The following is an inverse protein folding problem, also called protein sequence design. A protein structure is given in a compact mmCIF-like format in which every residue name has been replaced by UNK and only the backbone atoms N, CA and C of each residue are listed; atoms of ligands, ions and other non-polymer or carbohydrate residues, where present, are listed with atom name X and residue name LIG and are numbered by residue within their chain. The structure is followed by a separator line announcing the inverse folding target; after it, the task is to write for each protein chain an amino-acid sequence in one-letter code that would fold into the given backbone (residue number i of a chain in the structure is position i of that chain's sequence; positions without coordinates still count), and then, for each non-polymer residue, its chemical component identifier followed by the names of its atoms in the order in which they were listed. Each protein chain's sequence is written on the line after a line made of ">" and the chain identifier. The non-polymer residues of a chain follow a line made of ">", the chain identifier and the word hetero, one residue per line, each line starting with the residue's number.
data_IF_874253657516
#
_entry.id   IF_874253657516
#
_cell.length_a   1.000
_cell.length_b   1.000
_cell.length_c   1.000
_cell.angle_alpha   90.00
_cell.angle_beta   90.00
_cell.angle_gamma   90.00
#
_symmetry.space_group_name_H-M   'P 1'
#
loop_
_entity.id
_entity.type
_entity.pdbx_description
1 polymer ?
#
# COMPACT_ATOMS: atom_id res chain seq x y z
N UNK A 1 -12.24 -6.40 -22.84
CA UNK A 1 -11.00 -4.86 -23.00
C UNK A 1 -11.77 -3.71 -22.25
N UNK A 2 -10.84 -2.28 -21.72
CA UNK A 2 -11.35 -1.11 -21.73
C UNK A 2 -13.40 -1.01 -21.11
N UNK A 3 -13.12 -2.24 -20.18
CA UNK A 3 -14.55 -1.74 -19.79
C UNK A 3 -14.55 -0.96 -18.46
N UNK A 4 -16.10 -0.20 -18.28
CA UNK A 4 -16.21 0.81 -16.93
C UNK A 4 -15.78 0.29 -15.74
N UNK A 5 -15.71 -0.94 -15.51
CA UNK A 5 -15.00 -1.30 -13.76
C UNK A 5 -14.25 -2.87 -14.07
N UNK A 6 -13.53 -3.03 -13.32
CA UNK A 6 -12.92 -4.26 -13.01
C UNK A 6 -13.23 -4.86 -12.16
N UNK A 7 -14.67 -4.38 -11.56
CA UNK A 7 -15.68 -5.41 -11.35
C UNK A 7 -16.83 -6.24 -11.94
N UNK A 8 -16.98 -5.19 -13.17
CA UNK A 8 -17.33 -5.91 -14.28
C UNK A 8 -16.93 -7.30 -15.16
N UNK A 9 -15.02 -7.30 -15.13
CA UNK A 9 -14.65 -7.85 -15.72
C UNK A 9 -14.65 -9.29 -14.92
N UNK A 10 -15.14 -9.50 -13.45
CA UNK A 10 -15.23 -10.71 -13.13
C UNK A 10 -16.65 -10.77 -12.99
N UNK A 11 -17.48 -10.29 -13.21
CA UNK A 11 -18.80 -10.52 -13.19
C UNK A 11 -18.94 -11.36 -14.83
N UNK A 12 -18.19 -10.51 -15.87
CA UNK A 12 -18.57 -11.51 -17.05
C UNK A 12 -17.50 -12.65 -17.12
N UNK A 13 -16.34 -12.72 -16.22
CA UNK A 13 -16.01 -14.28 -16.29
C UNK A 13 -16.71 -15.09 -15.43
N UNK A 14 -17.07 -14.88 -14.43
CA UNK A 14 -18.00 -15.42 -13.64
C UNK A 14 -19.47 -16.01 -14.53
N UNK A 15 -19.95 -15.42 -15.36
CA UNK A 15 -20.84 -15.73 -16.07
C UNK A 15 -20.58 -16.36 -17.53
N UNK A 16 -18.98 -16.40 -17.83
CA UNK A 16 -18.68 -17.30 -19.09
C UNK A 16 -18.15 -18.26 -18.65
N UNK A 17 -18.25 -18.56 -17.92
CA UNK A 17 -17.11 -19.90 -16.91
C UNK A 17 -18.31 -21.13 -16.73
N UNK A 18 -18.54 -22.24 -17.70
CA UNK A 18 -19.39 -23.32 -17.69
C UNK A 18 -19.69 -23.82 -16.95
N UNK A 19 -18.75 -24.06 -15.62
CA UNK A 19 -19.16 -24.51 -13.99
C UNK A 19 -20.14 -24.25 -13.46
N UNK A 20 -21.17 -22.76 -13.85
CA UNK A 20 -21.58 -22.59 -12.83
C UNK A 20 -20.68 -21.52 -11.70
N UNK A 21 -21.59 -20.91 -10.82
CA UNK A 21 -20.98 -20.83 -9.25
C UNK A 21 -19.92 -21.72 -8.58
N UNK A 22 -18.78 -21.24 -8.12
CA UNK A 22 -18.18 -22.01 -7.32
C UNK A 22 -16.57 -21.78 -7.46
N UNK A 23 -15.76 -22.64 -6.33
CA UNK A 23 -14.53 -22.43 -5.80
C UNK A 23 -13.15 -21.46 -6.89
N UNK A 24 -13.59 -20.25 -7.16
CA UNK A 24 -12.51 -19.96 -8.44
C UNK A 24 -11.85 -18.41 -7.75
N UNK A 25 -10.61 -18.07 -7.77
CA UNK A 25 -10.13 -16.83 -7.76
C UNK A 25 -10.05 -16.44 -9.01
N UNK A 26 -10.31 -14.53 -9.21
CA UNK A 26 -9.66 -13.86 -10.42
C UNK A 26 -8.98 -13.22 -10.37
N UNK A 27 -7.75 -13.17 -11.03
CA UNK A 27 -6.57 -12.16 -10.92
C UNK A 27 -6.84 -11.02 -12.47
N UNK A 28 -7.11 -9.86 -12.18
CA UNK A 28 -7.43 -9.05 -12.88
C UNK A 28 -7.41 -8.03 -13.14
N UNK A 29 -6.82 -7.01 -14.90
CA UNK A 29 -6.27 -5.86 -14.52
C UNK A 29 -7.65 -4.88 -14.70
N UNK A 30 -7.55 -3.43 -14.16
CA UNK A 30 -8.38 -2.32 -14.35
C UNK A 30 -8.72 -1.87 -15.53
N UNK A 31 -8.86 -0.62 -15.78
CA UNK A 31 -8.74 0.33 -16.96
C UNK A 31 -7.28 0.84 -17.34
N UNK A 32 -7.05 1.23 -16.15
CA UNK A 32 -5.37 1.65 -15.78
C UNK A 32 -4.73 1.09 -16.80
N UNK A 33 -4.29 -0.41 -15.92
CA UNK A 33 -3.68 -1.95 -16.62
C UNK A 33 -4.25 -1.78 -18.36
N UNK A 34 -5.26 -1.58 -18.93
CA UNK A 34 -5.42 -1.77 -20.48
C UNK A 34 -4.44 -0.58 -20.71
N UNK A 35 -4.34 0.57 -20.10
CA UNK A 35 -3.72 2.39 -20.53
C UNK A 35 -2.52 1.86 -20.22
N UNK A 36 -1.79 1.18 -19.41
CA UNK A 36 -0.32 1.06 -19.17
C UNK A 36 0.05 2.12 -18.49
N UNK A 37 -0.99 2.67 -17.54
CA UNK A 37 -0.42 3.50 -16.20
C UNK A 37 1.03 2.92 -15.37
N UNK A 38 1.67 3.54 -15.31
CA UNK A 38 3.03 2.43 -14.99
C UNK A 38 2.96 2.18 -12.92
N UNK A 39 1.77 2.80 -12.50
CA UNK A 39 0.79 2.47 -11.06
C UNK A 39 -0.56 1.80 -11.26
N UNK A 40 -0.54 1.27 -12.45
CA UNK A 40 -1.79 0.38 -12.50
C UNK A 40 -1.44 -1.33 -11.39
N UNK A 41 -2.80 -0.83 -10.91
CA UNK A 41 -2.71 -2.54 -9.88
C UNK A 41 -3.34 -3.59 -10.32
N UNK A 42 -3.37 -4.73 -9.67
CA UNK A 42 -4.45 -5.55 -9.84
C UNK A 42 -5.26 -6.04 -8.67
N UNK A 43 -6.59 -6.37 -9.31
CA UNK A 43 -7.44 -6.78 -8.02
C UNK A 43 -7.22 -8.23 -8.20
N UNK A 44 -7.74 -8.89 -7.25
CA UNK A 44 -7.74 -10.05 -6.61
C UNK A 44 -9.04 -10.23 -5.92
N UNK A 45 -10.10 -11.11 -6.68
CA UNK A 45 -11.74 -11.91 -6.57
C UNK A 45 -12.31 -9.88 -6.07
N UNK A 46 -12.75 -9.98 -5.08
CA UNK A 46 -13.67 -8.35 -4.96
C UNK A 46 -12.91 -7.09 -4.64
N UNK A 47 -11.97 -7.44 -3.65
CA UNK A 47 -11.23 -6.59 -2.38
C UNK A 47 -10.03 -6.72 -1.90
N UNK A 48 -9.30 -7.66 -2.72
CA UNK A 48 -7.84 -7.37 -2.81
C UNK A 48 -6.93 -7.37 -3.93
N UNK A 49 -5.81 -6.86 -3.53
CA UNK A 49 -4.83 -6.01 -4.26
C UNK A 49 -3.66 -6.88 -4.74
N UNK A 50 -3.04 -6.63 -5.73
CA UNK A 50 -1.73 -6.60 -5.66
C UNK A 50 -1.63 -5.09 -6.39
N UNK A 51 -1.31 -4.21 -5.22
CA UNK A 51 -1.58 -2.70 -5.04
C UNK A 51 -0.50 -2.10 -5.54
N UNK A 52 0.84 -2.24 -5.55
CA UNK A 52 1.71 -1.42 -6.17
C UNK A 52 2.82 -1.52 -7.35
N UNK A 53 3.81 -0.82 -7.56
CA UNK A 53 4.99 -1.30 -8.74
C UNK A 53 4.36 -1.51 -10.10
N UNK A 54 2.73 -0.91 -10.59
CA UNK A 54 2.92 -1.48 -11.70
C UNK A 54 2.18 -2.62 -12.21
N UNK A 55 1.87 -3.98 -11.76
CA UNK A 55 1.67 -5.17 -12.35
C UNK A 55 0.88 -4.70 -13.03
N UNK A 56 -0.72 -4.24 -12.75
CA UNK A 56 -1.69 -3.77 -13.98
C UNK A 56 -1.09 -3.86 -15.09
N UNK A 57 0.07 -2.63 -15.27
CA UNK A 57 0.51 -2.43 -16.67
C UNK A 57 1.32 -3.34 -17.46
N UNK A 58 1.63 -4.27 -16.47
CA UNK A 58 2.63 -5.14 -16.86
C UNK A 58 1.41 -6.14 -18.00
N UNK A 59 0.02 -6.35 -16.86
CA UNK A 59 -0.73 -7.27 -17.56
C UNK A 59 -1.39 -6.69 -18.87
N UNK A 60 -1.30 -5.41 -19.00
CA UNK A 60 -1.51 -4.43 -20.52
C UNK A 60 -1.08 -4.73 -21.27
N UNK A 61 0.62 -4.66 -20.87
CA UNK A 61 1.69 -4.48 -21.99
C UNK A 61 1.55 -6.35 -22.68
N UNK A 62 0.98 -7.03 -22.08
CA UNK A 62 0.98 -8.13 -22.62
C UNK A 62 -0.36 -8.83 -23.10
N UNK A 63 -1.05 -8.20 -23.32
CA UNK A 63 -2.52 -8.24 -23.51
C UNK A 63 -3.15 -9.06 -22.92
N UNK A 64 -3.07 -9.24 -21.31
CA UNK A 64 -3.85 -10.40 -20.41
C UNK A 64 -4.56 -9.11 -19.97
N UNK A 65 -5.60 -9.66 -19.79
CA UNK A 65 -6.78 -9.04 -19.41
C UNK A 65 -7.10 -9.67 -17.72
N UNK A 66 -6.89 -10.95 -17.28
CA UNK A 66 -7.26 -11.97 -16.12
C UNK A 66 -6.86 -12.67 -16.24
N UNK A 67 -6.23 -13.57 -15.25
CA UNK A 67 -6.10 -14.83 -14.74
C UNK A 67 -7.52 -15.22 -13.95
N UNK A 68 -7.76 -16.90 -14.27
CA UNK A 68 -8.86 -17.61 -13.31
C UNK A 68 -8.23 -18.74 -12.99
N UNK A 69 -8.41 -18.75 -11.88
CA UNK A 69 -8.07 -19.89 -10.86
C UNK A 69 -9.03 -20.77 -10.69
N UNK A 70 -8.59 -22.06 -10.69
CA UNK A 70 -9.72 -23.18 -10.03
C UNK A 70 -9.21 -24.14 -9.83
N UNK A 71 -9.29 -24.84 -8.43
CA UNK A 71 -8.38 -25.92 -7.75
C UNK A 71 -9.69 -26.72 -7.25
N UNK A 72 -9.83 -27.78 -7.38
CA UNK A 72 -10.71 -29.17 -6.48
C UNK A 72 -9.68 -30.45 -6.14
N UNK A 73 -7.78 -30.20 -6.17
CA UNK A 73 -7.29 -31.30 -5.40
C UNK A 73 -7.23 -30.98 -3.94
N UNK A 74 -7.78 -32.09 -2.98
CA UNK A 74 -7.13 -32.13 -1.55
C UNK A 74 -5.68 -32.33 -1.48
N UNK A 75 -5.15 -31.78 -0.88
CA UNK A 75 -3.85 -32.02 -0.03
C UNK A 75 -3.60 -33.38 1.00
N UNK A 76 -3.07 -33.92 0.81
CA UNK A 76 -2.83 -35.60 1.84
C UNK A 76 -1.18 -35.53 2.14
N UNK A 77 -0.92 -35.17 3.33
CA UNK A 77 0.62 -35.01 4.21
C UNK A 77 0.28 -36.61 4.98
N UNK A 78 1.99 -36.86 4.96
CA UNK A 78 1.74 -38.34 5.47
C UNK A 78 1.66 -38.07 7.14
N UNK A 79 1.35 -36.89 7.90
CA UNK A 79 1.04 -36.98 9.00
C UNK A 79 0.08 -35.95 9.27
N UNK A 80 -1.29 -36.34 9.35
CA UNK A 80 -2.38 -35.78 8.89
C UNK A 80 -2.89 -35.14 9.99
N UNK A 81 -2.18 -36.03 11.20
CA UNK A 81 -2.90 -35.49 12.36
C UNK A 81 -2.28 -34.31 13.57
N UNK A 82 -0.41 -34.37 13.23
CA UNK A 82 -0.08 -33.20 13.31
C UNK A 82 -0.08 -31.86 12.23
N UNK A 83 -0.71 -31.91 11.44
CA UNK A 83 -0.99 -30.86 10.61
C UNK A 83 -2.34 -29.96 11.41
N UNK A 84 -3.33 -31.44 11.30
CA UNK A 84 -4.59 -30.47 12.28
C UNK A 84 -4.45 -30.00 13.39
N UNK A 85 -3.23 -30.62 14.54
CA UNK A 85 -3.11 -29.86 15.67
C UNK A 85 -2.27 -28.46 15.50
N UNK A 86 -1.06 -28.23 14.27
CA UNK A 86 -0.77 -27.09 13.97
C UNK A 86 -1.69 -25.99 13.07
N UNK A 87 -2.56 -26.65 12.49
CA UNK A 87 -4.00 -25.71 11.98
C UNK A 87 -4.63 -25.05 13.47
N UNK A 88 -4.74 -25.80 13.83
CA UNK A 88 -5.77 -25.69 15.10
C UNK A 88 -4.85 -25.04 16.31
N UNK A 89 -4.13 -25.03 16.21
CA UNK A 89 -2.55 -23.60 17.40
C UNK A 89 -2.94 -22.22 16.69
N UNK A 90 -2.88 -22.41 15.73
CA UNK A 90 -2.61 -21.31 14.96
C UNK A 90 -4.37 -20.30 15.23
N UNK A 91 -5.11 -21.51 14.53
CA UNK A 91 -6.53 -21.31 14.55
C UNK A 91 -7.17 -20.35 15.65
N UNK A 92 -6.86 -21.26 16.62
CA UNK A 92 -7.28 -21.05 18.58
C UNK A 92 -6.28 -19.47 18.24
N UNK A 93 -5.66 -19.29 18.47
CA UNK A 93 -4.49 -17.91 18.77
C UNK A 93 -5.06 -16.91 17.62
N UNK A 94 -5.58 -17.02 16.68
CA UNK A 94 -5.79 -16.01 15.71
C UNK A 94 -7.26 -15.51 16.25
N UNK A 95 -8.29 -17.03 16.80
CA UNK A 95 -9.34 -16.48 17.34
C UNK A 95 -9.38 -15.68 18.70
N UNK A 96 -8.60 -16.63 19.83
CA UNK A 96 -8.81 -16.31 20.96
C UNK A 96 -7.92 -15.44 21.68
N UNK A 97 -6.92 -14.89 21.06
CA UNK A 97 -5.72 -13.46 21.22
C UNK A 97 -6.50 -12.63 21.10
N UNK A 98 -6.16 -11.46 21.61
CA UNK A 98 -6.00 -9.65 21.54
C UNK A 98 -5.52 -9.20 20.05
N UNK A 99 -4.42 -10.40 19.96
CA UNK A 99 -3.16 -10.10 18.86
C UNK A 99 -3.73 -9.38 17.39
N UNK A 100 -5.15 -9.95 17.01
CA UNK A 100 -6.05 -10.01 15.86
C UNK A 100 -7.05 -8.50 15.73
N UNK A 101 -7.45 -8.15 17.34
CA UNK A 101 -8.38 -7.06 17.94
C UNK A 101 -8.53 -5.93 16.74
N UNK A 102 -7.44 -5.25 16.82
CA UNK A 102 -7.12 -4.39 15.91
C UNK A 102 -7.57 -4.55 14.86
N UNK A 103 -7.49 -5.03 14.10
CA UNK A 103 -7.91 -5.43 12.78
C UNK A 103 -8.96 -6.02 12.91
N UNK A 104 -9.68 -6.67 13.52
CA UNK A 104 -10.81 -7.11 13.45
C UNK A 104 -12.00 -5.92 13.79
N UNK A 105 -11.59 -5.28 14.82
CA UNK A 105 -12.86 -4.00 15.33
C UNK A 105 -12.80 -2.75 14.69
N UNK A 106 -11.69 -2.14 14.00
CA UNK A 106 -11.41 -1.06 13.17
C UNK A 106 -10.87 -1.19 11.84
N UNK A 107 -10.66 -2.62 11.63
CA UNK A 107 -9.71 -2.94 10.56
C UNK A 107 -7.96 -2.26 10.62
N UNK A 108 -7.59 -1.92 9.57
CA UNK A 108 -5.93 -1.18 9.19
C UNK A 108 -6.40 0.69 9.47
N UNK A 109 -7.48 1.11 9.74
CA UNK A 109 -8.03 2.32 9.89
C UNK A 109 -7.96 2.71 11.43
N UNK A 110 -7.95 2.02 12.07
CA UNK A 110 -7.80 2.32 13.57
C UNK A 110 -6.15 3.05 13.68
N UNK A 111 -5.33 2.86 12.93
CA UNK A 111 -4.23 3.61 12.75
C UNK A 111 -4.37 5.36 12.27
N UNK A 112 -5.63 5.67 11.54
CA UNK A 112 -5.86 6.90 11.32
C UNK A 112 -6.24 7.56 12.63
N UNK A 113 -6.21 7.91 13.80
CA UNK A 113 -6.26 8.29 15.13
C UNK A 113 -5.26 8.62 15.45
N UNK A 114 -4.72 7.42 15.81
CA UNK A 114 -3.38 7.50 16.37
C UNK A 114 -2.03 8.25 15.81
N UNK A 115 -2.03 7.77 14.39
CA UNK A 115 -0.81 8.92 13.81
C UNK A 115 -1.13 9.92 13.63
N UNK A 116 -2.41 10.74 14.12
CA UNK A 116 -2.66 11.77 13.69
C UNK A 116 -2.61 12.23 14.69
N UNK A 117 -2.56 11.74 15.98
CA UNK A 117 -2.38 12.41 17.39
C UNK A 117 -0.91 12.54 17.62
N UNK A 118 -0.45 11.83 17.34
CA UNK A 118 1.31 11.93 17.41
C UNK A 118 1.75 12.71 16.72
N UNK A 119 1.22 13.49 15.63
CA UNK A 119 1.37 14.18 14.39
C UNK A 119 2.39 13.89 13.24
N UNK A 120 2.35 12.35 13.19
CA UNK A 120 2.83 11.55 11.91
C UNK A 120 1.86 11.29 10.40
N UNK A 121 0.50 12.17 10.48
CA UNK A 121 -0.37 11.21 9.83
C UNK A 121 0.06 12.55 8.47
N UNK A 122 0.32 12.09 7.40
CA UNK A 122 0.72 12.52 6.00
C UNK A 122 -0.42 13.42 6.09
N UNK A 123 -1.02 14.78 5.86
CA UNK A 123 -2.06 15.64 5.57
C UNK A 123 -1.36 17.24 4.57
N UNK A 124 -2.16 17.16 3.15
CA UNK A 124 -2.10 18.03 2.15
C UNK A 124 -0.71 18.23 1.60
N UNK A 125 0.18 16.96 0.55
CA UNK A 125 1.25 16.41 0.46
C UNK A 125 2.23 16.66 1.10
N UNK A 126 2.23 15.84 1.93
CA UNK A 126 2.57 15.51 3.33
C UNK A 126 3.65 17.46 3.97
N UNK A 127 2.78 17.96 3.60
CA UNK A 127 2.98 19.44 4.31
C UNK A 127 2.80 20.00 6.07
N UNK A 128 2.22 18.56 6.11
CA UNK A 128 2.00 18.65 8.06
C UNK A 128 1.63 17.11 8.49
N UNK A 129 1.65 16.98 9.53
CA UNK A 129 1.54 15.32 10.54
C UNK A 129 -0.03 15.69 11.10
N UNK A 130 -0.69 16.56 11.15
CA UNK A 130 -1.90 16.86 11.70
C UNK A 130 -2.90 17.04 10.65
N UNK A 131 -4.00 16.69 10.92
CA UNK A 131 -5.18 16.99 9.82
C UNK A 131 -6.26 17.34 10.95
N UNK A 132 -6.80 18.44 10.87
CA UNK A 132 -8.14 19.01 12.05
C UNK A 132 -9.20 18.22 11.72
N UNK A 133 -9.53 17.48 10.48
CA UNK A 133 -11.27 16.80 10.12
C UNK A 133 -10.89 15.52 10.73
N UNK A 134 -9.83 15.02 11.46
CA UNK A 134 -9.53 13.53 11.58
C UNK A 134 -11.05 13.00 11.88
N UNK A 135 -11.78 13.27 13.16
CA UNK A 135 -13.20 12.64 13.25
C UNK A 135 -13.96 12.22 12.49
N UNK A 136 -13.94 13.06 11.21
CA UNK A 136 -15.01 12.92 9.65
C UNK A 136 -14.22 11.70 8.94
N UNK A 137 -12.90 11.61 9.26
CA UNK A 137 -12.45 10.14 8.39
C UNK A 137 -11.76 9.35 8.90
N UNK A 138 -11.99 8.96 10.09
CA UNK A 138 -11.36 7.95 11.38
C UNK A 138 -11.48 6.82 11.24
N UNK A 139 -11.19 5.47 11.47
CA UNK A 139 -11.67 3.97 11.79
C UNK A 139 -13.05 4.03 12.45
N UNK A 140 -12.91 4.50 12.91
CA UNK A 140 -14.21 4.79 14.09
C UNK A 140 -15.30 5.26 13.53
N UNK A 141 -14.90 6.56 12.84
CA UNK A 141 -16.06 7.28 12.08
C UNK A 141 -16.40 6.19 10.84
N UNK A 142 -15.90 5.67 10.22
CA UNK A 142 -16.23 4.44 8.95
C UNK A 142 -17.08 3.36 9.97
N UNK A 143 -16.54 2.97 10.80
CA UNK A 143 -17.14 1.61 11.66
C UNK A 143 -18.46 2.13 12.18
N UNK A 144 -18.52 3.81 12.26
CA UNK A 144 -20.20 3.86 13.10
C UNK A 144 -21.09 4.70 11.99
N UNK A 145 -20.64 4.91 10.91
CA UNK A 145 -21.46 5.76 10.15
C UNK A 145 -21.35 5.02 8.76
N UNK A 146 -20.47 3.87 8.03
CA UNK A 146 -20.57 3.93 6.74
C UNK A 146 -20.23 2.15 6.62
N UNK A 147 -19.80 1.62 7.47
CA UNK A 147 -19.23 -0.01 7.48
C UNK A 147 -20.63 -0.69 7.11
N UNK A 148 -20.46 -0.96 6.21
CA UNK A 148 -21.66 -2.33 5.42
C UNK A 148 -21.74 -3.53 6.33
N UNK A 149 -20.37 -4.12 6.23
CA UNK A 149 -20.05 -5.18 6.95
C UNK A 149 -18.15 -5.85 6.89
N UNK A 150 -17.95 -6.90 7.51
CA UNK A 150 -16.77 -7.13 7.64
C UNK A 150 -16.62 -8.58 6.59
N UNK A 151 -15.36 -8.85 6.28
CA UNK A 151 -14.84 -10.27 4.95
C UNK A 151 -13.39 -10.51 5.75
N UNK A 152 -13.17 -11.88 5.49
CA UNK A 152 -12.08 -12.25 6.05
C UNK A 152 -11.48 -13.02 4.68
N UNK A 153 -10.31 -12.97 4.44
CA UNK A 153 -9.71 -14.27 3.64
C UNK A 153 -10.33 -15.18 3.64
N UNK A 154 -9.65 -15.81 2.83
CA UNK A 154 -10.03 -17.82 2.39
C UNK A 154 -9.38 -17.92 3.55
N UNK A 155 -9.63 -19.20 4.47
CA UNK A 155 -9.88 -19.26 5.96
C UNK A 155 -9.07 -18.53 6.87
N UNK A 156 -9.67 -17.60 7.02
CA UNK A 156 -8.96 -16.40 8.24
C UNK A 156 -10.20 -16.09 8.86
N UNK A 157 -9.99 -16.35 10.27
CA UNK A 157 -11.16 -16.74 11.09
C UNK A 157 -11.28 -14.68 12.02
N UNK A 158 -10.17 -13.80 11.27
CA UNK A 158 -10.62 -12.30 11.74
C UNK A 158 -11.16 -11.49 11.37
N UNK A 159 -11.84 -11.60 9.78
CA UNK A 159 -12.35 -10.58 8.88
C UNK A 159 -12.04 -9.11 9.56
N UNK A 160 -10.88 -9.15 8.45
CA UNK A 160 -10.04 -7.72 8.51
C UNK A 160 -10.45 -6.88 7.52
N UNK A 161 -11.26 -6.91 6.73
CA UNK A 161 -11.59 -6.29 5.21
C UNK A 161 -13.10 -5.92 6.01
N UNK A 162 -13.14 -4.56 5.84
CA UNK A 162 -13.56 -3.69 6.41
C UNK A 162 -14.49 -2.77 4.79
N UNK A 163 -15.50 -3.49 4.51
CA UNK A 163 -16.21 -2.89 3.48
C UNK A 163 -17.47 -1.90 3.78
N UNK A 164 -17.31 -0.33 3.45
CA UNK A 164 -18.15 0.54 3.46
C UNK A 164 -19.58 0.35 2.29
N UNK A 165 -20.54 0.90 2.57
CA UNK A 165 -21.55 1.27 1.42
C UNK A 165 -21.82 2.95 1.55
N UNK A 166 -21.27 2.98 -0.30
CA UNK A 166 -21.06 4.57 -0.75
C UNK A 166 -22.31 5.01 -1.41
N UNK A 167 -23.48 5.73 -0.76
CA UNK A 167 -24.32 6.43 -1.60
C UNK A 167 -24.34 8.01 -2.60
N UNK A 168 -24.36 7.95 -3.57
CA UNK A 168 -23.83 8.88 -4.21
C UNK A 168 -25.39 9.07 -5.25
N UNK A 169 -26.13 10.51 -4.57
CA UNK A 169 -27.46 10.84 -5.35
C UNK A 169 -27.24 10.92 -7.42
N UNK A 170 -28.18 10.46 -7.88
CA UNK A 170 -28.46 10.88 -8.89
C UNK A 170 -28.49 12.24 -9.56
N UNK A 171 -27.96 12.76 -10.31
CA UNK A 171 -27.77 14.36 -10.61
C UNK A 171 -29.14 14.94 -10.56
N UNK A 172 -30.36 14.40 -11.12
CA UNK A 172 -31.90 14.39 -11.36
C UNK A 172 -32.85 14.88 -10.14
N UNK A 173 -32.93 13.52 -9.13
CA UNK A 173 -33.35 13.43 -8.45
C UNK A 173 -32.84 13.18 -6.71
N UNK A 174 -33.81 14.09 -5.73
CA UNK A 174 -33.14 13.77 -4.62
C UNK A 174 -33.32 12.26 -3.55
N UNK A 175 -33.87 11.29 -3.98
CA UNK A 175 -34.62 10.17 -3.62
C UNK A 175 -33.83 9.14 -4.72
N UNK A 176 -33.06 9.22 -5.89
CA UNK A 176 -32.55 8.24 -6.68
C UNK A 176 -30.85 8.05 -6.43
N UNK A 177 -30.37 7.01 -5.40
CA UNK A 177 -29.06 6.73 -5.20
C UNK A 177 -28.60 5.90 -6.14
N UNK A 178 -26.92 5.60 -6.47
CA UNK A 178 -26.16 4.70 -6.55
C UNK A 178 -25.52 4.20 -5.10
N UNK A 179 -25.66 3.04 -4.81
CA UNK A 179 -25.24 2.39 -3.49
C UNK A 179 -23.93 1.40 -4.49
N UNK A 180 -23.00 1.77 -3.89
CA UNK A 180 -21.73 0.86 -3.99
C UNK A 180 -21.31 0.41 -3.22
N UNK A 181 -20.42 -0.77 -2.48
CA UNK A 181 -19.32 -1.13 -1.93
C UNK A 181 -17.87 -1.17 -1.83
N UNK A 182 -17.89 -0.06 -1.02
CA UNK A 182 -15.89 0.49 -1.00
C UNK A 182 -15.21 -0.19 -0.22
N UNK A 183 -14.20 -1.05 -0.35
CA UNK A 183 -13.26 -1.61 0.76
C UNK A 183 -12.32 -0.41 1.40
N UNK A 184 -11.62 -0.15 2.47
CA UNK A 184 -11.31 1.14 2.63
C UNK A 184 -10.49 0.40 3.86
N UNK A 185 -8.98 1.12 3.78
CA UNK A 185 -8.26 0.50 4.72
C UNK A 185 -7.19 1.93 5.21
N UNK A 186 -6.41 2.04 6.17
CA UNK A 186 -5.51 3.03 6.51
C UNK A 186 -4.57 3.78 5.33
N UNK A 187 -3.94 2.98 4.27
CA UNK A 187 -3.64 3.62 3.20
C UNK A 187 -3.99 4.25 2.60
N UNK A 188 -5.42 3.73 2.21
CA UNK A 188 -6.58 4.41 1.32
C UNK A 188 -7.11 5.78 1.62
N UNK A 189 -7.27 5.87 3.06
CA UNK A 189 -7.60 6.86 3.62
C UNK A 189 -6.92 8.35 3.67
N UNK A 190 -5.52 7.43 3.88
CA UNK A 190 -4.76 8.99 4.22
C UNK A 190 -4.17 9.24 2.82
N UNK A 191 -3.80 8.46 1.53
CA UNK A 191 -3.22 9.05 0.44
C UNK A 191 -4.82 9.75 -0.35
N UNK A 192 -6.01 8.92 -0.39
CA UNK A 192 -6.96 9.90 -0.93
C UNK A 192 -8.12 10.87 0.42
N UNK A 193 -7.51 11.38 1.30
CA UNK A 193 -7.89 11.84 2.37
C UNK A 193 -7.57 12.92 2.89
N UNK A 194 -6.53 12.75 4.08
CA UNK A 194 -5.63 13.50 4.83
C UNK A 194 -4.48 14.37 3.78
N UNK A 195 -4.13 13.44 3.08
CA UNK A 195 -3.12 14.39 1.97
C UNK A 195 -3.57 14.76 0.63
N UNK A 196 -5.20 14.83 0.66
CA UNK A 196 -5.63 15.38 -0.36
C UNK A 196 -6.50 16.65 0.48
N UNK A 197 -6.16 16.38 2.05
CA UNK A 197 -7.22 17.89 2.39
C UNK A 197 -8.95 17.15 2.38
N UNK A 198 -8.88 16.08 1.69
CA UNK A 198 -10.62 15.94 1.88
C UNK A 198 -10.93 15.66 3.36
N UNK A 199 -12.25 16.33 3.73
CA UNK A 199 -13.14 16.62 5.42
C UNK A 199 -13.94 15.53 5.42
N UNK A 200 -14.38 14.73 4.35
CA UNK A 200 -15.86 13.64 4.58
C UNK A 200 -15.30 12.09 4.04
N UNK A 201 -15.82 11.27 4.90
CA UNK A 201 -15.13 9.94 4.82
C UNK A 201 -16.23 9.89 3.68
N UNK A 202 -17.01 9.99 2.74
CA UNK A 202 -17.82 9.48 2.18
C UNK A 202 -17.01 9.62 0.73
N UNK A 203 -16.38 11.28 0.92
CA UNK A 203 -16.00 11.80 -0.49
C UNK A 203 -14.76 10.88 -0.35
N UNK A 204 -13.52 10.84 0.28
CA UNK A 204 -12.81 10.07 0.69
C UNK A 204 -13.40 8.13 -0.12
N UNK A 205 -14.40 8.32 0.54
CA UNK A 205 -14.81 6.73 -0.18
C UNK A 205 -15.19 6.83 -1.98
N UNK A 206 -15.33 8.52 -2.58
CA UNK A 206 -15.54 8.41 -3.96
C UNK A 206 -14.42 7.82 -4.27
N UNK A 207 -13.73 9.03 -4.07
CA UNK A 207 -12.00 8.91 -4.88
C UNK A 207 -11.80 7.66 -4.91
N UNK A 208 -11.43 6.29 -3.37
CA UNK A 208 -11.53 5.02 -3.37
C UNK A 208 -12.03 4.53 -4.03
N UNK A 209 -13.37 4.59 -4.77
CA UNK A 209 -14.06 3.55 -5.43
C UNK A 209 -13.39 3.73 -7.10
N UNK A 210 -13.35 4.55 -7.28
CA UNK A 210 -13.08 5.64 -8.73
C UNK A 210 -11.65 5.00 -9.31
N UNK A 211 -10.85 4.94 -8.01
CA UNK A 211 -9.20 4.64 -7.91
C UNK A 211 -9.34 3.26 -7.93
N UNK A 212 -10.39 2.53 -7.49
CA UNK A 212 -10.15 0.73 -7.03
C UNK A 212 -10.73 0.43 -8.55
N UNK A 213 -12.08 0.83 -9.02
CA UNK A 213 -13.14 0.38 -9.94
C UNK A 213 -12.08 0.27 -11.49
N UNK A 214 -11.38 1.34 -11.37
CA UNK A 214 -9.98 1.54 -12.64
C UNK A 214 -8.53 1.04 -12.20
N UNK A 215 -8.25 0.25 -11.18
CA UNK A 215 -7.52 -0.71 -10.89
C UNK A 215 -6.15 0.13 -10.55
N UNK A 216 -5.83 1.54 -10.04
CA UNK A 216 -5.21 2.43 -9.40
C UNK A 216 -3.68 1.69 -8.43
N UNK A 217 -3.10 1.69 -8.04
CA UNK A 217 -2.50 1.97 -6.87
C UNK A 217 -2.68 3.64 -6.26
N UNK A 218 -3.71 2.89 -5.06
CA UNK A 218 -3.95 4.34 -4.33
C UNK A 218 -2.77 5.17 -3.81
N UNK A 219 -2.21 4.72 -3.34
CA UNK A 219 -1.13 5.54 -2.99
C UNK A 219 -0.07 6.76 -3.59
N UNK A 220 -0.01 5.63 -4.56
CA UNK A 220 0.57 6.07 -6.08
C UNK A 220 -0.53 7.34 -6.29
N UNK A 221 -1.32 6.81 -6.57
CA UNK A 221 -2.17 7.90 -7.37
C UNK A 221 -2.36 9.45 -6.20
N UNK A 222 -2.54 8.95 -5.09
CA UNK A 222 -2.64 10.32 -3.92
C UNK A 222 -1.81 10.91 -3.96
N UNK A 223 -0.12 10.84 -3.90
CA UNK A 223 0.62 10.94 -4.11
C UNK A 223 0.94 11.72 -5.28
N UNK A 224 0.71 11.48 -6.54
CA UNK A 224 0.85 12.32 -7.95
C UNK A 224 -0.23 13.72 -7.49
N UNK A 225 -1.35 13.11 -6.88
CA UNK A 225 -2.68 14.23 -7.31
C UNK A 225 -2.33 15.51 -6.29
N UNK A 226 -1.97 15.11 -4.58
CA UNK A 226 -1.03 16.00 -3.99
C UNK A 226 0.18 16.57 -4.66
N UNK A 227 1.43 15.87 -5.11
CA UNK A 227 2.07 17.19 -6.09
C UNK A 227 1.04 18.08 -6.70
N UNK A 228 0.49 17.76 -7.89
CA UNK A 228 -0.30 17.90 -8.82
C UNK A 228 -1.01 19.50 -7.98
N UNK A 229 -1.44 19.56 -7.19
CA UNK A 229 -1.97 20.30 -6.02
C UNK A 229 -1.10 21.74 -5.89
N UNK A 230 0.43 21.05 -5.01
CA UNK A 230 1.43 22.06 -5.17
C UNK A 230 1.99 22.49 -6.32
N UNK A 231 1.59 21.67 -7.47
CA UNK A 231 2.50 22.35 -8.81
C UNK A 231 1.95 23.17 -9.15
N UNK A 232 -0.09 22.95 -9.08
CA UNK A 232 -0.24 23.84 -9.66
C UNK A 232 -0.67 25.71 -9.06
N UNK A 233 -0.36 25.61 -7.64
CA UNK A 233 -0.21 25.91 -6.30
C UNK A 233 1.16 26.89 -7.14
N UNK A 234 2.19 26.12 -7.13
CA UNK A 234 3.82 27.15 -7.48
C UNK A 234 3.58 27.69 -8.88
N UNK A 235 2.17 27.55 -9.79
CA UNK A 235 2.11 27.39 -11.20
C UNK A 235 3.12 26.97 -12.09
N UNK A 236 3.64 25.47 -11.72
CA UNK A 236 4.92 24.71 -12.40
C UNK A 236 3.65 24.44 -13.60
N UNK A 237 2.50 24.03 -13.47
CA UNK A 237 1.00 23.60 -14.33
C UNK A 237 0.09 24.84 -14.23
N UNK A 238 -0.35 24.60 -15.28
CA UNK A 238 -1.87 25.59 -15.98
C UNK A 238 -2.75 25.13 -16.09
N UNK A 239 -3.35 26.22 -16.22
CA UNK A 239 -5.71 25.59 -16.27
C UNK A 239 -5.46 24.94 -17.68
N UNK A 240 -4.35 25.28 -18.71
CA UNK A 240 -4.28 24.53 -20.26
C UNK A 240 -3.52 23.41 -20.33
N UNK A 241 -2.65 22.95 -19.15
CA UNK A 241 -2.06 21.53 -18.63
C UNK A 241 -2.87 20.56 -18.31
N UNK A 242 -3.84 21.44 -17.64
CA UNK A 242 -4.99 20.51 -17.12
C UNK A 242 -6.45 20.69 -17.62
N UNK A 243 -6.45 21.15 -18.64
CA UNK A 243 -7.55 21.08 -19.48
C UNK A 243 -9.06 21.55 -18.80
N UNK A 244 -8.39 22.69 -17.59
CA UNK A 244 -9.50 23.68 -16.71
C UNK A 244 -9.43 22.53 -15.53
N UNK A 245 -9.28 21.76 -14.96
CA UNK A 245 -9.25 21.45 -14.02
C UNK A 245 -8.38 22.35 -12.78
N UNK A 246 -8.68 22.42 -12.10
CA UNK A 246 -8.15 23.64 -11.14
C UNK A 246 -7.74 23.01 -9.60
N UNK A 247 -6.43 22.54 -9.49
CA UNK A 247 -6.11 22.05 -8.53
C UNK A 247 -6.08 22.06 -6.92
N UNK A 248 -6.89 21.69 -5.90
CA UNK A 248 -6.92 22.55 -4.84
C UNK A 248 -6.71 21.55 -3.87
N UNK A 249 -6.51 21.56 -2.40
CA UNK A 249 -6.62 20.53 -1.60
C UNK A 249 -8.11 20.88 -1.20
N UNK A 250 -8.94 20.07 -0.59
CA UNK A 250 -10.37 19.31 -0.74
C UNK A 250 -11.06 19.18 -1.54
N UNK A 251 -10.82 19.52 -2.80
CA UNK A 251 -11.49 19.09 -3.94
C UNK A 251 -11.89 18.39 -4.61
N UNK A 252 -12.60 17.64 -4.13
CA UNK A 252 -13.21 15.84 -4.28
C UNK A 252 -13.71 16.20 -6.21
N UNK A 253 -14.14 16.58 -6.37
CA UNK A 253 -14.60 16.70 -7.98
C UNK A 253 -13.63 16.93 -9.18
N UNK A 254 -12.44 17.81 -8.47
CA UNK A 254 -11.62 18.16 -9.34
C UNK A 254 -10.58 17.33 -9.33
N UNK A 255 -10.37 16.96 -8.53
CA UNK A 255 -9.55 14.79 -8.48
C UNK A 255 -10.50 13.81 -9.21
N UNK A 256 -11.47 14.03 -8.83
CA UNK A 256 -12.37 12.62 -9.99
C UNK A 256 -11.93 12.82 -11.37
N UNK A 257 -12.40 14.39 -11.50
CA UNK A 257 -12.18 14.26 -12.65
C UNK A 257 -10.71 14.17 -13.48
N UNK A 258 -9.73 14.50 -12.82
CA UNK A 258 -8.31 14.40 -13.25
C UNK A 258 -8.17 12.63 -13.14
N UNK A 259 -8.75 11.74 -12.60
CA UNK A 259 -8.25 10.59 -12.36
C UNK A 259 -9.22 9.64 -14.15
N UNK A 260 -10.17 10.51 -14.05
CA UNK A 260 -10.81 10.13 -15.64
C UNK A 260 -10.01 10.17 -16.85
N UNK A 261 -9.33 11.85 -16.29
CA UNK A 261 -8.74 11.95 -18.06
C UNK A 261 -7.19 11.46 -17.80
N UNK A 262 -7.11 10.97 -16.92
CA UNK A 262 -5.58 10.19 -16.67
C UNK A 262 -5.58 8.82 -17.50
N UNK A 263 -7.12 8.12 -17.03
CA UNK A 263 -7.29 6.88 -17.62
C UNK A 263 -7.81 7.22 -19.28
N UNK A 264 -8.15 8.56 -19.93
CA UNK A 264 -8.40 8.45 -21.13
C UNK A 264 -7.02 8.84 -21.52
N UNK A 265 -6.04 9.66 -20.40
CA UNK A 265 -5.05 9.96 -21.74
C UNK A 265 -5.15 11.08 -22.59
N UNK A 266 -6.04 11.62 -21.71
CA UNK A 266 -6.49 13.16 -22.53
C UNK A 266 -5.89 14.13 -23.30
N UNK A 267 -4.38 14.53 -22.69
CA UNK A 267 -3.98 15.31 -23.32
C UNK A 267 -2.39 15.30 -23.17
N UNK A 268 -1.15 15.71 -23.54
CA UNK A 268 0.25 15.40 -23.16
C UNK A 268 0.21 15.19 -21.13
N UNK A 269 -0.22 16.17 -20.45
CA UNK A 269 -0.29 16.18 -19.18
C UNK A 269 -0.79 15.34 -18.46
N UNK A 270 -2.01 14.13 -19.10
CA UNK A 270 -2.24 13.24 -18.34
C UNK A 270 -1.86 11.77 -18.62
N UNK A 271 -1.23 11.86 -19.74
CA UNK A 271 -0.04 11.16 -20.56
C UNK A 271 0.71 11.01 -19.73
N UNK A 272 1.50 11.97 -19.14
CA UNK A 272 2.91 12.20 -18.15
C UNK A 272 2.54 11.88 -16.88
N UNK A 273 0.67 12.55 -16.09
CA UNK A 273 0.32 11.75 -14.96
C UNK A 273 0.40 9.86 -15.07
N UNK A 274 -0.24 9.29 -15.77
CA UNK A 274 -0.12 7.88 -15.91
C UNK A 274 1.11 7.19 -16.00
N UNK A 275 2.48 8.35 -16.26
CA UNK A 275 3.61 7.79 -16.27
C UNK A 275 4.29 7.88 -14.87
N UNK A 276 3.58 8.44 -13.63
CA UNK A 276 3.90 8.57 -12.50
C UNK A 276 5.00 9.78 -12.68
N UNK A 277 4.85 9.83 -10.44
CA UNK A 277 5.31 11.19 -10.39
C UNK A 277 6.94 11.17 -10.68
N UNK A 278 7.99 10.48 -11.21
CA UNK A 278 9.23 10.26 -11.65
C UNK A 278 8.96 11.48 -13.29
N UNK A 279 8.03 11.00 -13.91
CA UNK A 279 7.72 11.13 -14.91
C UNK A 279 7.05 13.16 -14.94
N UNK A 280 6.10 13.09 -13.84
CA UNK A 280 5.97 13.87 -13.65
C UNK A 280 6.66 15.49 -13.22
N UNK A 281 7.46 15.41 -12.20
CA UNK A 281 8.73 15.87 -11.58
C UNK A 281 9.70 16.30 -13.25
N UNK A 282 9.95 15.34 -13.70
CA UNK A 282 10.77 15.72 -15.21
C UNK A 282 10.89 16.81 -15.86
N UNK A 283 9.35 16.70 -15.90
CA UNK A 283 8.65 17.16 -16.81
C UNK A 283 7.99 18.90 -16.51
N UNK A 284 7.40 18.88 -15.30
CA UNK A 284 7.05 20.13 -15.06
C UNK A 284 7.67 20.44 -13.89
N UNK A 285 8.72 19.67 -13.18
CA UNK A 285 8.97 20.17 -11.48
C UNK A 285 9.02 20.11 -10.41
N UNK A 286 8.86 20.47 -9.31
CA UNK A 286 8.62 20.78 -7.95
C UNK A 286 9.45 19.16 -7.14
N UNK A 287 10.35 18.94 -7.53
CA UNK A 287 11.37 18.60 -6.19
C UNK A 287 11.06 18.38 -5.29
N UNK A 288 11.00 19.29 -4.65
CA UNK A 288 11.11 19.96 -3.05
C UNK A 288 10.27 19.36 -2.45
N UNK A 289 8.92 19.06 -3.14
CA UNK A 289 7.08 18.90 -2.75
C UNK A 289 7.24 17.47 -3.37
N UNK A 290 7.89 16.67 -4.30
CA UNK A 290 7.51 15.23 -4.56
C UNK A 290 8.31 14.41 -3.84
N UNK A 291 7.17 14.12 -3.05
CA UNK A 291 7.33 12.85 -1.82
C UNK A 291 7.88 11.31 -2.41
N UNK A 292 8.53 11.22 -2.59
CA UNK A 292 8.72 9.60 -3.29
C UNK A 292 10.27 8.95 -2.76
N UNK A 293 10.51 7.64 -2.64
CA UNK A 293 11.68 6.96 -2.19
C UNK A 293 11.19 5.71 -3.61
N UNK A 294 12.57 5.85 -3.79
CA UNK A 294 12.57 4.70 -4.95
C UNK A 294 11.81 4.70 -5.80
N UNK A 295 11.12 6.03 -6.36
CA UNK A 295 10.17 5.54 -7.32
C UNK A 295 8.77 6.17 -7.44
N UNK A 296 8.37 5.86 -5.68
CA UNK A 296 6.95 5.74 -5.41
C UNK A 296 6.85 6.59 -4.22
N UNK A 297 5.49 6.72 -4.19
CA UNK A 297 5.28 7.95 -2.98
C UNK A 297 5.20 6.88 -1.77
N UNK A 298 5.47 7.30 -0.17
CA UNK A 298 5.66 6.19 0.70
C UNK A 298 3.90 6.13 1.24
N UNK A 299 3.77 5.27 2.21
CA UNK A 299 3.00 5.29 3.00
C UNK A 299 2.94 6.13 4.13
N UNK A 300 1.57 6.11 4.57
CA UNK A 300 1.41 7.12 5.59
C UNK A 300 1.80 7.12 6.80
N UNK A 301 3.43 7.28 6.56
CA UNK A 301 3.33 7.00 8.25
C UNK A 301 5.61 8.09 7.95
N UNK A 302 4.74 9.27 8.91
CA UNK A 302 5.75 9.63 8.77
C UNK A 302 6.36 10.40 10.47
N UNK A 303 6.41 8.70 11.11
CA UNK A 303 6.76 8.61 12.22
C UNK A 303 7.96 8.95 13.04
N UNK A 304 9.11 9.36 12.20
CA UNK A 304 10.37 9.25 12.61
C UNK A 304 11.47 8.88 11.22
N UNK A 305 13.00 8.97 11.41
CA UNK A 305 13.85 8.57 10.80
C UNK A 305 13.83 7.54 10.31
N UNK A 306 13.68 6.12 10.93
CA UNK A 306 13.38 4.85 10.80
C UNK A 306 12.52 4.00 10.25
N UNK A 307 11.29 5.24 9.81
CA UNK A 307 10.47 5.07 8.79
C UNK A 307 10.66 5.60 7.18
N UNK A 308 11.23 6.33 7.24
CA UNK A 308 12.10 7.01 5.97
C UNK A 308 13.53 5.76 5.84
N UNK A 309 14.07 5.45 6.65
CA UNK A 309 15.16 5.00 6.39
C UNK A 309 14.80 3.10 6.08
N UNK A 310 13.54 2.78 6.64
CA UNK A 310 12.97 2.00 6.52
C UNK A 310 12.45 1.68 4.74
N UNK A 311 11.54 2.44 4.07
CA UNK A 311 11.46 2.63 2.63
C UNK A 311 12.66 2.85 1.74
N UNK A 312 13.64 3.69 2.52
CA UNK A 312 14.88 3.48 1.12
C UNK A 312 15.71 2.13 0.91
N UNK A 313 15.81 0.88 1.77
CA UNK A 313 16.74 0.44 2.13
C UNK A 313 15.74 -0.94 1.92
N UNK A 314 14.42 -0.99 2.23
CA UNK A 314 13.45 -2.06 1.68
C UNK A 314 13.43 -2.51 0.50
N UNK A 315 13.13 -4.01 0.35
CA UNK A 315 13.69 -4.31 -1.57
C UNK A 315 12.14 -4.17 -1.98
N UNK A 316 11.16 -3.05 -1.55
CA UNK A 316 10.09 -2.60 -2.63
C UNK A 316 9.53 -1.51 -2.08
N UNK A 317 10.85 -0.75 -1.58
CA UNK A 317 10.62 0.87 -1.08
C UNK A 317 9.12 1.03 -0.64
N UNK A 318 8.84 -0.31 0.86
CA UNK A 318 7.85 -0.08 1.27
C UNK A 318 7.95 -0.49 2.61
N UNK A 319 7.00 0.37 4.01
CA UNK A 319 6.42 0.07 5.09
C UNK A 319 5.85 -1.47 5.17
N UNK A 320 5.70 -2.31 4.20
CA UNK A 320 5.93 -3.86 4.33
C UNK A 320 7.09 -4.96 4.03
N UNK A 321 7.82 -4.47 3.38
CA UNK A 321 8.96 -5.11 3.68
C UNK A 321 9.68 -5.04 5.13
N UNK A 322 9.57 -3.73 6.00
CA UNK A 322 10.06 -3.52 7.16
C UNK A 322 9.68 -2.52 7.66
N UNK A 323 9.17 -3.09 9.44
CA UNK A 323 8.38 -1.87 10.29
C UNK A 323 9.41 -0.90 10.97
N UNK A 324 10.02 0.16 9.86
CA UNK A 324 10.74 1.51 9.84
C UNK A 324 9.88 2.49 11.06
N UNK A 325 8.28 2.87 10.75
CA UNK A 325 7.36 3.08 11.27
C UNK A 325 7.20 2.44 13.07
N UNK A 326 7.16 1.43 12.89
CA UNK A 326 6.73 1.02 14.82
C UNK A 326 8.19 0.74 15.45
N UNK A 327 9.41 0.75 14.59
CA UNK A 327 10.53 0.84 15.11
C UNK A 327 10.45 2.54 15.77
N UNK A 328 10.47 3.37 14.94
CA UNK A 328 10.10 5.10 15.79
C UNK A 328 9.35 5.02 16.78
N UNK A 329 8.25 4.28 16.65
CA UNK A 329 7.03 4.24 17.83
C UNK A 329 7.13 4.25 19.18
N UNK A 330 8.32 2.68 19.20
CA UNK A 330 8.95 2.13 20.17
C UNK A 330 10.27 2.84 20.67
N UNK A 331 10.46 3.93 19.74
CA UNK A 331 11.86 4.26 20.45
C UNK A 331 11.57 5.61 20.36
N UNK A 332 10.70 6.15 20.80
CA UNK A 332 9.75 7.78 21.84
C UNK A 332 10.55 7.93 23.08
N UNK A 333 11.58 9.29 22.87
CA UNK A 333 12.12 9.88 23.88
C UNK A 333 13.37 9.01 23.97
N UNK A 334 13.93 8.13 23.06
CA UNK A 334 15.20 7.54 23.17
C UNK A 334 16.14 8.01 21.95
N UNK A 335 17.15 8.28 22.44
CA UNK A 335 18.54 8.13 21.43
C UNK A 335 18.50 7.44 20.59
N UNK A 336 18.53 7.40 19.36
CA UNK A 336 18.33 6.60 17.96
C UNK A 336 19.61 6.51 17.17
N UNK A 337 20.85 5.59 16.73
CA UNK A 337 21.38 5.45 15.81
C UNK A 337 21.64 5.04 14.71
N UNK A 338 21.73 5.31 13.76
CA UNK A 338 21.45 4.99 12.13
C UNK A 338 21.95 3.42 12.20
N UNK A 339 23.15 3.46 12.43
CA UNK A 339 23.41 1.39 12.16
C UNK A 339 22.60 0.74 13.12
N UNK A 340 21.98 0.99 14.65
CA UNK A 340 21.47 0.25 15.45
C UNK A 340 19.52 0.13 14.34
N UNK A 341 19.25 1.27 13.72
CA UNK A 341 17.71 1.19 12.56
C UNK A 341 18.34 0.33 11.54
N UNK A 342 19.14 0.33 11.13
CA UNK A 342 19.69 -0.36 9.83
C UNK A 342 19.38 -1.88 9.96
N UNK A 343 20.53 -2.46 11.00
CA UNK A 343 20.43 -3.64 11.38
C UNK A 343 19.55 -4.38 11.88
N UNK A 344 18.38 -3.20 12.71
CA UNK A 344 17.02 -3.54 13.38
C UNK A 344 16.01 -4.18 11.99
N UNK A 345 16.34 -3.32 11.08
CA UNK A 345 15.29 -3.14 9.86
C UNK A 345 15.65 -4.59 9.09
N UNK A 346 17.25 -4.84 8.77
CA UNK A 346 17.65 -6.61 8.13
C UNK A 346 16.93 -7.18 8.79
N UNK A 347 17.34 -7.29 9.93
CA UNK A 347 16.85 -8.54 11.13
C UNK A 347 15.17 -8.82 10.87
N UNK A 348 14.68 -7.92 11.01
CA UNK A 348 13.14 -7.72 10.61
C UNK A 348 12.81 -7.90 8.96
N UNK A 349 13.41 -7.70 7.93
CA UNK A 349 12.86 -7.45 6.84
C UNK A 349 13.23 -9.23 6.64
N UNK A 350 14.37 -10.00 7.12
CA UNK A 350 14.25 -11.07 6.81
C UNK A 350 13.76 -12.36 7.32
N UNK A 351 13.23 -11.65 8.51
CA UNK A 351 11.86 -12.66 9.14
C UNK A 351 10.48 -12.89 8.60
N UNK A 352 10.11 -11.04 7.54
CA UNK A 352 9.46 -11.22 6.74
C UNK A 352 9.81 -12.11 5.20
N UNK A 353 10.78 -11.69 4.74
CA UNK A 353 10.99 -12.70 3.74
C UNK A 353 10.46 -14.18 3.91
N UNK A 354 10.61 -14.84 5.00
CA UNK A 354 10.44 -16.38 5.36
C UNK A 354 8.60 -16.00 5.37
N UNK A 355 7.70 -15.31 6.16
CA UNK A 355 6.36 -15.47 5.91
C UNK A 355 5.93 -15.23 4.96
N UNK A 356 6.20 -14.08 3.98
CA UNK A 356 6.09 -13.54 2.53
C UNK A 356 6.15 -14.89 1.42
N UNK A 357 7.21 -15.80 1.85
CA UNK A 357 7.83 -17.05 0.61
C UNK A 357 6.49 -18.25 1.63
N UNK A 358 6.10 -18.16 2.57
CA UNK A 358 4.86 -18.92 2.95
C UNK A 358 3.39 -18.33 3.28
N UNK A 359 3.44 -17.19 2.29
CA UNK A 359 2.37 -16.49 2.10
C UNK A 359 1.24 -15.93 3.24
N UNK A 360 1.98 -15.99 4.55
CA UNK A 360 1.63 -15.75 5.66
C UNK A 360 0.67 -13.70 5.49
N UNK A 361 -0.38 -13.87 5.90
CA UNK A 361 -0.31 -12.42 6.20
C UNK A 361 0.52 -11.81 7.29
N UNK A 362 0.67 -10.61 6.88
CA UNK A 362 1.59 -9.19 7.90
C UNK A 362 0.89 -9.07 8.94
N UNK A 363 -0.30 -8.92 9.04
CA UNK A 363 -1.38 -8.68 10.35
C UNK A 363 -0.94 -10.15 11.44
N UNK A 364 -0.83 -10.90 10.90
CA UNK A 364 -0.82 -12.18 11.83
C UNK A 364 0.79 -12.37 11.68
N UNK A 365 1.78 -12.03 11.95
CA UNK A 365 3.06 -11.74 11.66
C UNK A 365 3.59 -12.36 13.49
N UNK A 366 2.62 -11.73 14.37
CA UNK A 366 3.24 -12.13 15.86
C UNK A 366 2.82 -13.91 15.75
N UNK A 367 1.19 -13.85 15.25
CA UNK A 367 1.10 -15.30 15.47
C UNK A 367 1.78 -15.91 14.68
N UNK A 368 2.63 -15.82 13.29
CA UNK A 368 3.46 -17.25 13.17
C UNK A 368 4.81 -16.74 13.26
N UNK A 369 4.91 -17.14 14.61
CA UNK A 369 6.31 -16.75 15.28
C UNK A 369 7.30 -18.10 14.76
N UNK A 370 8.86 -18.13 15.18
CA UNK A 370 9.75 -19.04 15.06
C UNK A 370 8.88 -20.24 15.05
N UNK A 371 8.79 -20.55 16.42
CA UNK A 371 7.95 -21.77 16.66
C UNK A 371 7.23 -22.60 15.94
N UNK A 372 5.85 -21.65 15.65
CA UNK A 372 4.98 -22.18 15.22
C UNK A 372 4.54 -21.85 13.88
N UNK A 373 5.90 -21.43 13.30
CA UNK A 373 5.93 -21.86 11.70
C UNK A 373 6.87 -22.92 11.77
N UNK A 374 8.25 -23.32 12.97
CA UNK A 374 8.66 -24.50 12.41
C UNK A 374 7.71 -25.79 12.39
N UNK A 375 6.85 -25.83 13.66
CA UNK A 375 5.56 -26.99 13.82
C UNK A 375 4.58 -26.84 12.86
N UNK A 376 4.48 -26.02 11.57
CA UNK A 376 3.65 -25.65 10.48
C UNK A 376 4.17 -26.12 9.27
N UNK A 377 5.40 -26.27 9.54
CA UNK A 377 6.67 -26.71 8.63
C UNK A 377 6.94 -28.11 8.37
N UNK A 378 6.79 -28.58 9.75
CA UNK A 378 7.41 -30.19 10.14
C UNK A 378 6.27 -30.88 9.87
N UNK A 379 4.39 -30.21 9.89
CA UNK A 379 3.58 -30.41 9.92
C UNK A 379 2.66 -31.73 8.66
N UNK A 380 4.29 -30.69 7.54
CA UNK A 380 3.89 -31.16 6.29
C UNK A 380 4.91 -32.14 5.91
N UNK A 381 5.92 -32.32 7.02
CA UNK A 381 7.18 -33.18 6.37
C UNK A 381 8.37 -32.27 5.97
N UNK A 382 8.28 -30.90 5.99
CA UNK A 382 9.31 -29.95 5.84
C UNK A 382 10.35 -29.41 7.10
N UNK A 383 11.43 -30.79 7.16
CA UNK A 383 11.87 -31.01 8.65
C UNK A 383 13.16 -29.30 8.80
N UNK A 384 12.66 -28.16 9.11
CA UNK A 384 13.65 -27.37 9.13
C UNK A 384 13.83 -26.77 10.74
N UNK A 385 15.23 -26.70 10.86
CA UNK A 385 15.22 -25.78 12.25
C UNK A 385 15.09 -24.72 12.01
N UNK A 386 15.48 -23.78 13.43
CA UNK A 386 15.83 -22.42 13.26
C UNK A 386 16.61 -22.06 12.60
N UNK A 387 17.92 -22.62 13.00
CA UNK A 387 19.00 -22.71 12.13
C UNK A 387 18.83 -22.50 10.31
N UNK A 388 18.78 -23.48 10.17
CA UNK A 388 18.47 -23.71 8.24
C UNK A 388 17.30 -22.67 7.63
N UNK A 389 16.23 -21.89 8.88
CA UNK A 389 15.52 -21.30 8.09
C UNK A 389 15.77 -19.88 8.21
N UNK A 390 16.79 -19.70 8.91
CA UNK A 390 17.23 -18.23 9.41
C UNK A 390 18.67 -18.14 8.32
N UNK A 391 19.00 -19.53 8.26
CA UNK A 391 20.04 -19.30 6.53
C UNK A 391 19.62 -18.90 5.11
N UNK A 392 18.46 -19.73 5.30
CA UNK A 392 17.40 -19.57 4.09
C UNK A 392 16.57 -17.98 4.15
N UNK A 393 16.46 -17.29 4.97
CA UNK A 393 16.06 -15.84 5.04
C UNK A 393 17.46 -14.72 4.76
N UNK A 394 18.66 -15.30 4.79
CA UNK A 394 19.79 -14.45 4.71
C UNK A 394 19.90 -14.93 3.26
N UNK A 395 20.36 -16.19 2.61
CA UNK A 395 20.53 -16.45 1.50
C UNK A 395 19.71 -16.00 0.77
N UNK A 396 17.93 -15.26 1.11
CA UNK A 396 17.34 -14.77 -0.04
C UNK A 396 17.25 -13.52 0.24
N UNK A 397 17.51 -12.95 1.33
CA UNK A 397 17.82 -11.35 1.24
C UNK A 397 19.25 -11.26 0.23
N UNK A 398 19.93 -11.65 0.64
CA UNK A 398 21.37 -11.34 -0.31
C UNK A 398 21.06 -11.43 -1.89
N UNK A 399 20.11 -12.58 -2.09
CA UNK A 399 20.12 -12.87 -3.36
C UNK A 399 18.81 -11.35 -4.12
N UNK A 400 18.07 -10.95 -3.29
CA UNK A 400 17.65 -10.07 -3.54
C UNK A 400 18.35 -8.48 -3.85
N UNK A 401 19.14 -8.36 -2.71
CA UNK A 401 19.81 -7.29 -3.06
C UNK A 401 21.10 -7.43 -4.42
N UNK A 402 21.40 -8.58 -4.74
CA UNK A 402 22.36 -8.99 -6.11
C UNK A 402 21.29 -8.71 -7.22
N UNK A 403 19.81 -9.00 -7.17
CA UNK A 403 19.42 -8.51 -7.74
C UNK A 403 18.80 -7.19 -7.89
N UNK A 404 18.64 -6.52 -6.97
CA UNK A 404 18.38 -5.12 -6.78
C UNK A 404 19.67 -4.17 -7.62
N UNK A 405 21.01 -4.74 -7.10
CA UNK A 405 22.36 -4.09 -8.23
C UNK A 405 22.36 -4.14 -9.20
N UNK A 406 22.11 -5.58 -9.71
CA UNK A 406 21.88 -6.14 -11.43
C UNK A 406 20.93 -5.17 -11.95
N UNK A 407 19.36 -5.35 -11.28
CA UNK A 407 18.69 -4.18 -12.01
C UNK A 407 19.07 -2.69 -12.16
N UNK A 408 20.31 -2.05 -11.64
CA UNK A 408 20.37 -0.59 -11.38
C UNK A 408 20.48 0.62 -10.41
N UNK A 409 19.73 -0.51 -8.89
CA UNK A 409 19.57 0.20 -8.19
C UNK A 409 20.72 0.96 -7.71
N UNK A 410 20.81 2.36 -7.04
CA UNK A 410 21.46 3.00 -6.54
C UNK A 410 20.51 3.91 -4.88
N UNK A 411 21.71 4.03 -3.97
CA UNK A 411 21.01 4.95 -2.98
C UNK A 411 21.57 6.54 -2.80
N UNK A 412 20.50 7.38 -3.04
CA UNK A 412 21.01 8.88 -2.78
C UNK A 412 20.00 9.50 -1.86
N UNK A 413 20.12 10.63 -1.02
CA UNK A 413 19.39 11.11 -0.53
C UNK A 413 18.85 12.67 -1.51
N UNK A 414 19.49 12.81 -2.32
CA UNK A 414 19.05 14.25 -3.13
C UNK A 414 17.73 13.80 -3.55
N UNK A 415 17.58 12.74 -4.09
CA UNK A 415 16.03 12.55 -4.78
C UNK A 415 14.89 12.32 -3.88
N UNK A 416 15.62 12.94 -2.52
CA UNK A 416 14.13 12.71 -1.29
C UNK A 416 14.12 14.34 -1.52
N UNK A 417 12.68 14.56 -1.53
CA UNK A 417 12.04 15.69 -1.27
C UNK A 417 12.40 16.34 -0.49
N UNK A 418 12.58 17.90 0.04
CA UNK A 418 13.08 18.79 1.14
C UNK A 418 11.61 18.63 2.44
N UNK A 419 10.50 18.28 1.48
CA UNK A 419 9.34 18.34 2.23
C UNK A 419 9.39 17.33 3.07
N UNK A 420 10.21 16.36 3.15
CA UNK A 420 11.05 14.99 4.03
C UNK A 420 11.38 15.57 5.64
N UNK A 421 12.37 16.46 4.88
CA UNK A 421 13.42 16.81 6.35
C UNK A 421 12.72 18.46 6.92
N UNK A 422 11.45 19.05 6.02
CA UNK A 422 11.10 19.90 7.05
C UNK A 422 9.76 19.49 7.64
N UNK A 423 9.53 18.13 7.39
CA UNK A 423 8.30 17.08 7.81
C UNK A 423 8.65 16.99 9.74
N UNK A 424 7.90 17.85 10.43
CA UNK A 424 8.28 17.89 12.15
C UNK A 424 7.45 16.32 12.38
N UNK A 425 8.65 15.47 12.77
CA UNK A 425 8.01 14.08 13.11
C UNK A 425 7.94 13.85 14.71
N UNK A 426 7.02 12.72 15.39
CA UNK A 426 7.17 12.49 16.62
C UNK A 426 8.70 12.89 17.17
N UNK A 427 9.75 13.17 16.45
CA UNK A 427 11.08 12.76 16.71
C UNK A 427 11.57 13.92 16.56
N UNK A 428 11.04 14.88 16.33
CA UNK A 428 11.59 16.52 15.82
C UNK A 428 11.63 16.22 14.09
N UNK A 429 12.44 16.93 13.64
CA UNK A 429 13.30 17.17 11.94
C UNK A 429 13.81 16.01 11.87
N UNK A 430 13.88 15.56 10.80
CA UNK A 430 14.72 14.58 10.13
C UNK A 430 16.25 15.36 9.57
N UNK A 431 17.09 14.77 10.20
CA UNK A 431 18.42 15.42 10.20
C UNK A 431 19.09 14.50 8.64
N UNK A 432 19.47 15.67 7.29
CA UNK A 432 20.37 14.48 6.13
C UNK A 432 21.15 13.82 6.56
N UNK A 433 22.05 14.15 6.85
CA UNK A 433 23.01 13.31 7.94
C UNK A 433 23.01 12.01 8.61
N UNK A 434 21.48 12.35 9.14
CA UNK A 434 21.21 11.09 10.43
C UNK A 434 20.91 9.63 8.98
N UNK A 435 20.21 10.12 8.02
CA UNK A 435 19.80 9.54 6.66
C UNK A 435 20.95 8.99 5.97
N UNK A 436 22.10 9.96 5.67
CA UNK A 436 23.12 9.61 4.85
C UNK A 436 23.82 9.05 5.32
N UNK A 437 24.06 8.80 6.69
CA UNK A 437 24.99 7.94 7.47
C UNK A 437 24.25 6.38 7.50
N UNK A 438 23.04 6.15 7.70
CA UNK A 438 21.81 5.12 7.40
C UNK A 438 22.24 4.44 6.16
N UNK A 439 21.82 4.96 5.29
CA UNK A 439 22.61 4.94 3.88
C UNK A 439 23.99 4.02 2.98
N UNK A 440 24.92 5.16 3.41
CA UNK A 440 26.30 4.79 3.16
C UNK A 440 26.70 2.93 4.17
N UNK A 441 26.13 3.14 5.76
CA UNK A 441 26.16 1.87 6.41
C UNK A 441 25.88 0.44 5.07
N UNK A 442 24.34 0.86 4.74
CA UNK A 442 23.35 0.07 4.58
C UNK A 442 24.34 -0.55 3.14
N UNK A 443 24.96 0.84 1.94
CA UNK A 443 25.39 0.37 0.83
C UNK A 443 26.72 -0.83 0.94
N UNK A 444 27.32 -0.26 2.13
CA UNK A 444 28.90 -1.16 2.82
C UNK A 444 28.27 -2.75 2.59
N UNK A 445 27.08 -2.89 3.36
CA UNK A 445 26.73 -4.47 4.02
C UNK A 445 25.64 -4.90 2.68
N UNK A 446 25.15 -4.36 1.77
CA UNK A 446 24.08 -4.95 0.69
C UNK A 446 24.71 -4.81 -0.39
N UNK A 447 26.14 -4.02 -0.47
CA UNK A 447 26.70 -4.20 -2.02
C UNK A 447 26.05 -3.37 -2.58
N UNK A 448 25.12 -2.59 -2.92
CA UNK A 448 24.21 -1.67 -3.45
C UNK A 448 25.18 -0.34 -3.91
N UNK A 449 25.52 0.38 -4.69
CA UNK A 449 25.95 1.28 -4.67
C UNK A 449 25.31 2.24 -4.14
N UNK A 450 26.06 3.68 -3.81
CA UNK A 450 25.31 5.06 -3.64
C UNK A 450 25.70 5.67 -5.06
N UNK A 451 24.58 6.59 -5.56
CA UNK A 451 24.37 7.19 -6.38
C UNK A 451 25.64 8.15 -6.57
N UNK A 452 26.42 7.49 -7.65
CA UNK A 452 27.79 8.61 -7.83
C UNK A 452 27.07 9.95 -8.35
N UNK A 453 27.89 11.36 -7.88
CA UNK A 453 27.74 12.67 -7.74
C UNK A 453 27.91 12.88 -9.49
#
# INVERSE_FOLDING_TARGET
>A
WNLRSVFAVGRILRDAEPQGPGRRSFIRSGRAGDRLVKYANINVDNYRHFGRLGLGAVFGSKNLKALVIEGTKDFVFPDMKAYKKAYREIYDHLKNSDDMDKYHILGTAAGIKSINAMGALPTRNFSSGKFEHIDKISGEYFADNLLLRKIACSQCPVGCIHVAYLRVPYKKEEYDVETTFVPYDYELIYALGSNLGIESGSEVLRLIEIADRNGFDIISLGGILAWATDAYQEGLISPTDTMGVNFEFGNTINYLTAIDLTIQRANDFYHTFGEGLDACVEKYGGEEFAVRIGGQSPAGYMTGPASIIGHIIGQRHSHLCNAGYNYDQKSFGKEMKPIEIVDSLIVEEKWRLILNSLVVCLFARKVFNIERTLSSLNSIGKNYTEKSLLKLADEAYKKKNLWKKEAGQTFSIEKLAERIFRFKTPHGFIKREFIQEAIEYYSKISNIPLLSE
#
